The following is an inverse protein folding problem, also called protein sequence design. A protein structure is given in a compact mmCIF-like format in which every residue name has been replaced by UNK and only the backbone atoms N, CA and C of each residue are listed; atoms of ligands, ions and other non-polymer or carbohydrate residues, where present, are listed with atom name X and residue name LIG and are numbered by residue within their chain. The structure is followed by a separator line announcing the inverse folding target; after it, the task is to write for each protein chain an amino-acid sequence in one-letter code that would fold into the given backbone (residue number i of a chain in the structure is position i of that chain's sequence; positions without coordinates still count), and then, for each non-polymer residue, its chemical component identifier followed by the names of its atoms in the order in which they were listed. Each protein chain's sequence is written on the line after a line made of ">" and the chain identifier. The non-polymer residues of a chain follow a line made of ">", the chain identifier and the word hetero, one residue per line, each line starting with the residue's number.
data_IF_654408246065
#
_entry.id   IF_654408246065
#
_cell.length_a   1.000
_cell.length_b   1.000
_cell.length_c   1.000
_cell.angle_alpha   90.00
_cell.angle_beta   90.00
_cell.angle_gamma   90.00
#
_symmetry.space_group_name_H-M   'P 1'
#
loop_
_entity.id
_entity.type
_entity.pdbx_description
1 polymer ?
#
# COMPACT_ATOMS: atom_id res chain seq x y z
N UNK A 1 15.18 -40.98 -0.74
CA UNK A 1 15.12 -39.33 -0.63
C UNK A 1 14.38 -38.72 -1.51
N UNK A 2 14.72 -38.97 -2.99
CA UNK A 2 14.08 -38.19 -4.12
C UNK A 2 12.65 -37.66 -3.92
N UNK A 3 11.74 -38.73 -3.54
CA UNK A 3 10.46 -37.79 -3.61
C UNK A 3 10.11 -37.19 -2.15
N UNK A 4 10.53 -36.68 -1.62
CA UNK A 4 11.04 -35.80 -0.41
C UNK A 4 11.27 -34.32 -0.95
N UNK A 5 12.33 -34.29 -1.42
CA UNK A 5 12.70 -33.39 -2.57
C UNK A 5 11.90 -32.89 -3.03
N UNK A 6 10.80 -33.63 -3.99
CA UNK A 6 9.96 -32.90 -4.70
C UNK A 6 8.93 -32.24 -4.05
N UNK A 7 8.20 -32.85 -2.64
CA UNK A 7 7.25 -32.04 -2.28
C UNK A 7 7.57 -30.97 -0.89
N UNK A 8 8.53 -30.91 -0.82
CA UNK A 8 9.31 -30.09 0.10
C UNK A 8 9.56 -28.61 -0.71
N UNK A 9 10.10 -28.77 -2.26
CA UNK A 9 10.13 -27.78 -3.22
C UNK A 9 8.49 -26.86 -3.58
N UNK A 10 7.59 -28.15 -3.78
CA UNK A 10 6.35 -27.81 -4.21
C UNK A 10 5.63 -27.00 -2.85
N UNK A 11 5.68 -26.96 -1.51
CA UNK A 11 5.46 -26.54 -0.93
C UNK A 11 6.34 -25.22 -0.76
N UNK A 12 7.29 -24.83 -0.64
CA UNK A 12 8.02 -23.52 -0.58
C UNK A 12 7.93 -22.49 -1.80
N UNK A 13 7.00 -22.99 -2.81
CA UNK A 13 6.49 -22.36 -4.15
C UNK A 13 5.10 -22.09 -3.66
N UNK A 14 4.35 -22.71 -3.43
CA UNK A 14 3.30 -22.28 -3.07
C UNK A 14 2.96 -20.97 -1.52
N UNK A 15 3.75 -21.48 -0.69
CA UNK A 15 4.09 -20.24 -0.01
C UNK A 15 4.65 -19.33 -0.63
N UNK A 16 5.39 -19.02 -1.79
CA UNK A 16 6.24 -17.92 -2.18
C UNK A 16 5.43 -17.24 -3.05
N UNK A 17 4.22 -18.23 -3.93
CA UNK A 17 3.05 -17.38 -4.66
C UNK A 17 2.40 -17.01 -3.48
N UNK A 18 1.58 -17.25 -2.67
CA UNK A 18 0.93 -16.75 -1.65
C UNK A 18 1.23 -15.37 -0.95
N UNK A 19 2.36 -15.48 -0.78
CA UNK A 19 3.48 -13.63 -0.18
C UNK A 19 3.32 -12.97 -1.24
N UNK A 20 3.33 -13.68 -2.54
CA UNK A 20 3.14 -12.37 -3.89
C UNK A 20 1.68 -11.92 -4.02
N UNK A 21 0.87 -12.71 -3.98
CA UNK A 21 -0.52 -12.24 -3.88
C UNK A 21 -1.32 -11.72 -2.98
N UNK A 22 -0.34 -11.56 -2.19
CA UNK A 22 -0.97 -10.54 -0.68
C UNK A 22 -0.24 -9.22 -0.81
N UNK A 23 1.07 -8.72 -1.43
CA UNK A 23 1.71 -7.59 -1.84
C UNK A 23 0.52 -6.50 -2.23
N UNK A 24 -0.24 -5.76 -1.63
CA UNK A 24 -1.48 -4.70 -1.99
C UNK A 24 -0.83 -4.18 -3.93
N UNK A 25 -1.45 -4.28 -4.66
CA UNK A 25 -0.93 -3.85 -6.11
C UNK A 25 -0.69 -1.96 -5.44
N UNK A 26 0.08 -1.05 -5.78
CA UNK A 26 0.33 0.60 -5.86
C UNK A 26 -0.67 1.44 -5.72
N UNK A 27 -2.11 0.86 -6.53
CA UNK A 27 -3.15 1.48 -6.76
C UNK A 27 -3.72 1.43 -5.53
N UNK A 28 -4.14 0.24 -4.93
CA UNK A 28 -4.68 -0.51 -3.59
C UNK A 28 -4.13 0.37 -2.50
N UNK A 29 -2.65 0.54 -2.50
CA UNK A 29 -2.13 1.14 -1.54
C UNK A 29 -2.60 2.67 -1.51
N UNK A 30 -2.30 3.41 -2.85
CA UNK A 30 -2.64 5.20 -2.97
C UNK A 30 -4.43 4.95 -2.56
N UNK A 31 -5.02 4.46 -3.07
CA UNK A 31 -6.30 4.55 -3.18
C UNK A 31 -6.93 4.24 -1.49
N UNK A 32 -6.17 3.53 -0.55
CA UNK A 32 -6.05 3.41 1.04
C UNK A 32 -5.85 4.75 1.02
N UNK A 33 -4.77 5.26 0.80
CA UNK A 33 -3.57 6.32 1.47
C UNK A 33 -4.70 7.70 1.56
N UNK A 34 -5.27 7.88 0.19
CA UNK A 34 -6.17 8.76 -0.21
C UNK A 34 -7.51 8.57 0.54
N UNK A 35 -8.01 7.59 1.42
CA UNK A 35 -9.44 7.35 1.78
C UNK A 35 -8.91 7.46 3.61
N UNK A 36 -7.66 7.40 3.91
CA UNK A 36 -7.16 7.82 4.99
C UNK A 36 -6.71 8.81 5.46
N UNK A 37 -6.17 9.72 4.14
CA UNK A 37 -6.18 11.33 4.70
C UNK A 37 -7.46 11.84 5.07
N UNK A 38 -6.98 13.08 6.93
CA UNK A 38 -7.96 13.34 7.60
C UNK A 38 -7.07 15.02 7.85
N UNK A 39 -8.29 15.37 8.65
CA UNK A 39 -7.48 17.04 9.11
C UNK A 39 -6.12 16.80 10.14
N UNK A 40 -6.15 15.89 10.90
CA UNK A 40 -4.45 15.81 11.20
C UNK A 40 -3.39 15.41 10.26
N UNK A 41 -3.73 14.71 9.24
CA UNK A 41 -2.62 14.08 8.34
C UNK A 41 -2.17 15.64 8.13
N UNK A 42 -0.58 15.58 7.96
CA UNK A 42 0.16 16.82 7.50
C UNK A 42 2.02 15.84 6.41
N UNK A 43 2.24 16.65 6.56
CA UNK A 43 3.96 16.19 5.56
C UNK A 43 4.62 15.35 6.60
N UNK A 44 4.55 16.13 8.02
CA UNK A 44 5.92 15.25 9.28
C UNK A 44 4.70 14.04 9.78
N UNK A 45 3.38 14.46 10.27
CA UNK A 45 2.40 13.47 10.55
C UNK A 45 1.36 12.14 9.26
N UNK A 46 2.29 11.36 8.61
CA UNK A 46 1.57 10.37 7.88
C UNK A 46 1.14 9.32 8.48
N UNK A 47 -0.15 9.24 7.93
CA UNK A 47 -1.08 7.62 8.08
C UNK A 47 -0.21 6.23 7.99
N UNK A 48 0.00 5.22 8.25
CA UNK A 48 0.72 4.34 8.46
C UNK A 48 0.42 3.78 7.04
N UNK A 49 -0.63 3.32 6.51
CA UNK A 49 -1.06 3.00 5.36
C UNK A 49 -0.62 4.26 3.90
N UNK A 50 -0.23 5.32 4.01
CA UNK A 50 0.59 6.40 3.49
C UNK A 50 2.01 5.60 3.32
N UNK A 51 3.25 5.31 4.32
CA UNK A 51 4.14 5.13 4.15
C UNK A 51 5.05 4.51 3.24
N UNK A 52 4.11 3.38 2.55
CA UNK A 52 4.87 2.51 1.19
C UNK A 52 4.06 3.80 -0.22
N UNK A 53 3.54 5.03 0.37
CA UNK A 53 3.14 5.79 -0.87
C UNK A 53 4.53 6.73 -0.75
N UNK A 54 4.92 7.19 -2.07
CA UNK A 54 6.28 8.03 -2.05
C UNK A 54 5.80 9.42 -1.66
N UNK A 55 7.17 10.26 -1.18
CA UNK A 55 6.62 11.53 -0.59
C UNK A 55 6.22 12.08 -1.68
N UNK A 56 6.08 12.69 -3.09
CA UNK A 56 5.45 13.71 -3.79
C UNK A 56 4.47 12.67 -4.21
N UNK A 57 3.65 12.02 -4.41
CA UNK A 57 2.58 11.43 -4.28
C UNK A 57 1.43 11.69 -3.31
N UNK A 58 2.09 11.34 -2.35
CA UNK A 58 1.37 11.80 -0.41
C UNK A 58 1.24 13.75 -0.64
N UNK A 59 2.29 14.22 -1.45
CA UNK A 59 2.28 15.98 -1.34
C UNK A 59 0.52 16.46 -2.16
N UNK A 60 0.43 15.95 -3.19
CA UNK A 60 -0.17 15.46 -4.43
C UNK A 60 -1.59 15.38 -3.53
N UNK A 61 -1.54 14.15 -2.68
CA UNK A 61 -2.99 13.61 -2.01
C UNK A 61 -3.48 14.60 -1.22
N UNK A 62 -2.34 15.07 -0.53
CA UNK A 62 -2.70 16.15 0.87
C UNK A 62 -3.33 17.41 0.15
N UNK A 63 -2.74 18.27 -1.29
CA UNK A 63 -3.32 19.22 -1.66
C UNK A 63 -4.85 18.89 -2.22
N UNK A 64 -4.86 17.69 -2.69
CA UNK A 64 -6.33 17.24 -3.55
C UNK A 64 -7.22 17.59 -1.94
N UNK A 65 -6.71 16.99 -1.22
CA UNK A 65 -7.32 16.80 0.66
C UNK A 65 -8.22 18.15 0.82
N UNK A 66 -7.07 19.14 0.53
CA UNK A 66 -7.47 20.16 1.02
C UNK A 66 -8.27 21.54 -0.30
N UNK A 67 -7.89 21.19 -1.38
CA UNK A 67 -9.23 21.79 -2.20
C UNK A 67 -10.41 20.77 -2.26
N UNK A 68 -10.62 19.82 -2.07
CA UNK A 68 -12.04 19.17 -1.70
C UNK A 68 -12.13 20.10 -0.33
N UNK A 69 -11.69 20.07 1.22
CA UNK A 69 -12.31 20.74 2.16
C UNK A 69 -12.72 22.28 2.08
N UNK A 70 -11.95 22.68 0.78
CA UNK A 70 -12.47 24.00 0.49
C UNK A 70 -13.57 23.96 -0.45
N UNK A 71 -14.19 22.67 -1.18
CA UNK A 71 -15.09 22.75 -1.99
C UNK A 71 -14.67 22.99 -3.64
N UNK A 72 -13.34 22.98 -3.90
CA UNK A 72 -13.10 23.18 -5.26
C UNK A 72 -12.92 21.81 -5.37
N UNK A 73 -13.64 21.12 -6.06
CA UNK A 73 -13.60 19.49 -6.50
C UNK A 73 -13.72 20.23 -7.89
#
# INVERSE_FOLDING_TARGET
>A
MRTRIGVVVLAVVLLLAAFVSNIPSQAETEAACRRALDNTSTAENRPDVCRDVSAETYRTFLLMYELRAEGLD
#
